data_IF_039720749631
#
_entry.id   IF_039720749631
#
_cell.length_a   1.000
_cell.length_b   1.000
_cell.length_c   1.000
_cell.angle_alpha   90.00
_cell.angle_beta   90.00
_cell.angle_gamma   90.00
#
_symmetry.space_group_name_H-M   'P 1'
#
loop_
_entity.id
_entity.type
_entity.pdbx_description
1 polymer ?
#
# COMPACT_ATOMS: atom_id res chain seq x y z
N UNK A 1 -2.50 13.10 18.52
CA UNK A 1 -2.91 11.87 18.07
C UNK A 1 -1.99 11.18 17.19
N UNK A 2 -0.94 10.38 17.85
CA UNK A 2 0.27 9.59 17.05
C UNK A 2 -0.11 8.74 15.88
N UNK A 3 0.77 8.29 15.46
CA UNK A 3 0.92 7.00 13.93
C UNK A 3 0.35 6.18 14.74
N UNK A 4 0.12 5.26 15.31
CA UNK A 4 -0.13 4.13 16.01
C UNK A 4 -1.64 3.95 16.28
N UNK A 5 -1.84 5.51 17.05
CA UNK A 5 -3.49 5.97 17.20
C UNK A 5 -4.28 6.10 15.82
N UNK A 6 -3.79 6.95 14.33
CA UNK A 6 -4.25 7.00 13.47
C UNK A 6 -4.79 5.09 12.96
N UNK A 7 -3.88 4.33 13.14
CA UNK A 7 -3.50 3.09 12.47
C UNK A 7 -4.45 2.29 13.32
N UNK A 8 -4.48 2.36 14.61
CA UNK A 8 -5.55 1.62 15.33
C UNK A 8 -7.04 2.01 14.91
N UNK A 9 -7.21 3.54 14.95
CA UNK A 9 -8.16 3.66 14.52
C UNK A 9 -9.11 3.49 13.23
N UNK A 10 -8.25 3.65 11.92
CA UNK A 10 -8.79 3.10 10.96
C UNK A 10 -8.77 1.61 10.51
N UNK A 11 -8.10 0.85 11.32
CA UNK A 11 -7.91 -0.72 11.10
C UNK A 11 -9.13 -1.14 12.34
N UNK A 12 -9.67 -0.71 13.27
CA UNK A 12 -10.93 -1.26 13.93
C UNK A 12 -11.88 -2.28 13.45
N UNK A 13 -12.47 -1.67 12.29
CA UNK A 13 -13.43 -3.07 11.94
C UNK A 13 -12.79 -4.41 11.03
N UNK A 14 -11.36 -4.08 10.82
CA UNK A 14 -10.64 -5.34 10.32
C UNK A 14 -10.21 -5.92 11.65
N UNK A 15 -9.57 -5.05 12.65
CA UNK A 15 -9.35 -5.70 14.01
C UNK A 15 -9.81 -6.24 14.60
N UNK A 16 -11.85 -6.05 14.69
CA UNK A 16 -12.52 -7.19 14.93
C UNK A 16 -13.26 -8.32 14.23
N UNK A 17 -13.19 -8.18 13.00
CA UNK A 17 -13.80 -8.85 12.48
C UNK A 17 -12.49 -10.23 12.43
N UNK A 18 -11.01 -9.61 12.43
CA UNK A 18 -9.86 -10.39 12.59
C UNK A 18 -9.61 -11.62 13.73
N UNK A 19 -9.78 -10.16 15.01
CA UNK A 19 -9.65 -10.80 16.70
C UNK A 19 -10.47 -12.13 17.09
N UNK A 20 -12.52 -11.80 16.35
CA UNK A 20 -13.27 -12.30 16.62
C UNK A 20 -12.92 -14.20 16.05
N UNK A 21 -12.39 -13.63 14.97
CA UNK A 21 -11.97 -15.25 14.18
C UNK A 21 -10.86 -16.42 14.99
N UNK A 22 -9.99 -15.32 15.34
CA UNK A 22 -8.60 -15.88 15.88
C UNK A 22 -9.15 -16.10 17.23
N UNK A 23 -10.10 -15.22 18.09
CA UNK A 23 -9.73 -15.38 19.81
C UNK A 23 -10.74 -16.73 20.06
N UNK A 24 -11.73 -17.18 18.56
CA UNK A 24 -12.42 -18.16 18.64
C UNK A 24 -11.22 -19.85 18.62
N UNK A 25 -10.70 -20.02 17.44
CA UNK A 25 -9.43 -20.91 17.39
C UNK A 25 -8.42 -20.79 18.66
N UNK A 26 -8.23 -19.87 19.37
CA UNK A 26 -7.20 -19.81 20.62
C UNK A 26 -7.73 -20.11 21.71
N UNK A 27 -9.14 -19.80 22.17
CA UNK A 27 -9.74 -19.97 23.36
C UNK A 27 -10.61 -21.41 23.12
N UNK A 28 -10.15 -22.47 22.09
CA UNK A 28 -10.39 -23.88 21.79
C UNK A 28 -8.93 -24.36 22.05
N UNK A 29 -7.83 -23.50 22.05
CA UNK A 29 -6.87 -24.28 22.61
C UNK A 29 -6.44 -25.36 23.67
N UNK A 30 -6.21 -26.54 23.44
CA UNK A 30 -6.26 -27.63 24.72
C UNK A 30 -4.42 -27.92 23.65
N UNK A 31 -4.09 -29.03 22.71
CA UNK A 31 -3.09 -28.74 22.41
C UNK A 31 -2.69 -28.31 20.38
N UNK A 32 -1.32 -28.09 20.32
CA UNK A 32 -1.12 -28.49 19.02
C UNK A 32 -1.36 -29.39 18.11
N UNK A 33 -2.64 -29.43 17.38
CA UNK A 33 -3.12 -30.85 16.86
C UNK A 33 -3.63 -29.82 15.35
N UNK A 34 -4.24 -31.08 14.31
CA UNK A 34 -4.51 -31.26 13.07
C UNK A 34 -5.52 -30.43 12.86
N UNK A 35 -6.66 -29.96 13.98
CA UNK A 35 -7.90 -29.78 14.06
C UNK A 35 -7.51 -27.88 14.29
N UNK A 36 -6.66 -27.71 15.21
CA UNK A 36 -6.50 -26.65 15.37
C UNK A 36 -5.41 -25.63 14.68
N UNK A 37 -4.85 -26.48 14.00
CA UNK A 37 -4.04 -26.05 12.37
C UNK A 37 -5.07 -25.51 11.08
N UNK A 38 -5.82 -26.54 11.37
CA UNK A 38 -7.29 -26.11 10.15
C UNK A 38 -8.18 -24.61 10.30
N UNK A 39 -8.47 -24.96 11.76
CA UNK A 39 -9.17 -23.58 12.28
C UNK A 39 -8.49 -22.54 12.05
N UNK A 40 -7.33 -22.69 12.26
CA UNK A 40 -6.48 -21.23 12.33
C UNK A 40 -6.28 -20.90 10.57
N UNK A 41 -6.06 -22.06 9.90
CA UNK A 41 -5.99 -21.55 8.55
C UNK A 41 -7.27 -21.01 7.92
N UNK A 42 -8.37 -21.83 8.21
CA UNK A 42 -10.00 -21.77 8.18
C UNK A 42 -10.02 -19.49 8.33
N UNK A 43 -9.58 -19.25 9.68
CA UNK A 43 -9.90 -18.10 10.00
C UNK A 43 -8.94 -16.87 9.18
N UNK A 44 -7.53 -17.35 9.32
CA UNK A 44 -6.94 -16.90 7.67
C UNK A 44 -7.06 -16.23 6.67
N UNK A 45 -7.88 -17.64 6.13
CA UNK A 45 -8.51 -17.10 4.85
C UNK A 45 -9.74 -16.39 4.94
N UNK A 46 -10.79 -16.65 5.99
CA UNK A 46 -11.73 -15.90 5.81
C UNK A 46 -11.32 -14.02 6.38
N UNK A 47 -10.14 -14.11 6.68
CA UNK A 47 -9.63 -12.79 6.98
C UNK A 47 -9.14 -12.01 5.61
N UNK A 48 -9.36 -12.73 4.07
CA UNK A 48 -8.80 -12.16 3.26
C UNK A 48 -6.83 -12.53 2.86
N UNK A 49 -7.04 -13.47 4.06
CA UNK A 49 -5.11 -13.47 3.72
C UNK A 49 -4.97 -14.65 2.49
N UNK A 50 -5.82 -15.22 2.07
CA UNK A 50 -5.89 -16.00 0.54
C UNK A 50 -5.25 -18.08 1.15
N UNK A 51 -5.65 -18.94 0.75
CA UNK A 51 -5.70 -19.72 0.64
C UNK A 51 -4.05 -20.38 0.64
N UNK A 52 -3.35 -19.90 -0.56
CA UNK A 52 -2.40 -20.46 -0.63
C UNK A 52 -1.42 -19.64 0.22
N UNK A 53 -1.95 -18.58 1.33
CA UNK A 53 -0.71 -18.41 2.14
C UNK A 53 -1.10 -18.34 3.15
N UNK A 54 -2.35 -18.67 3.42
CA UNK A 54 -2.91 -19.24 4.98
C UNK A 54 -2.33 -20.65 5.31
N UNK A 55 -2.12 -21.34 4.15
CA UNK A 55 -1.72 -22.67 4.37
C UNK A 55 0.00 -22.49 4.49
N UNK A 56 0.90 -21.20 3.99
CA UNK A 56 1.93 -21.21 4.27
C UNK A 56 2.54 -20.66 5.45
N UNK A 57 1.41 -19.97 6.01
CA UNK A 57 1.83 -19.21 7.24
C UNK A 57 0.94 -20.37 8.63
N UNK A 58 0.25 -21.38 8.33
CA UNK A 58 0.18 -22.48 9.16
C UNK A 58 1.15 -23.56 9.41
N UNK A 59 1.72 -24.08 8.66
CA UNK A 59 2.58 -24.79 8.05
C UNK A 59 3.92 -24.05 9.41
N UNK A 60 4.66 -22.91 8.77
CA UNK A 60 5.46 -22.06 9.60
C UNK A 60 5.13 -21.66 10.83
N UNK A 61 3.54 -21.84 11.59
CA UNK A 61 3.37 -21.60 12.92
C UNK A 61 3.78 -23.00 13.23
N UNK A 62 3.16 -23.73 12.79
CA UNK A 62 3.38 -25.57 13.16
C UNK A 62 4.69 -26.14 13.57
N UNK A 63 5.45 -25.11 12.50
CA UNK A 63 7.07 -25.64 12.72
C UNK A 63 7.68 -25.16 13.65
N UNK A 64 7.47 -23.91 13.85
CA UNK A 64 7.98 -23.03 14.96
C UNK A 64 7.23 -23.12 16.48
N UNK A 65 6.43 -23.17 16.50
CA UNK A 65 5.72 -24.28 17.13
C UNK A 65 6.27 -25.74 18.30
N UNK A 66 6.40 -26.31 17.35
CA UNK A 66 6.79 -27.78 17.81
C UNK A 66 8.79 -27.88 17.88
N UNK A 67 9.10 -26.65 17.30
CA UNK A 67 10.44 -26.28 17.94
C UNK A 67 10.83 -25.35 19.20
N UNK A 68 9.41 -24.42 19.35
CA UNK A 68 9.78 -24.05 20.40
C UNK A 68 9.23 -24.35 22.04
N UNK A 69 8.50 -25.71 21.52
CA UNK A 69 7.47 -26.96 22.45
C UNK A 69 6.84 -25.80 23.06
N UNK A 70 5.50 -24.90 22.80
CA UNK A 70 4.67 -24.69 22.72
C UNK A 70 3.62 -24.95 23.18
N UNK A 71 2.93 -24.81 24.30
CA UNK A 71 2.32 -25.47 25.32
C UNK A 71 1.09 -24.56 25.76
N UNK A 72 0.87 -23.58 25.38
CA UNK A 72 -0.30 -22.17 25.80
C UNK A 72 -0.50 -21.52 24.43
N UNK A 73 -1.74 -21.08 24.65
CA UNK A 73 -1.97 -20.28 23.63
C UNK A 73 -1.99 -19.29 22.84
N UNK A 74 -1.22 -18.32 24.48
CA UNK A 74 -0.59 -17.07 24.51
C UNK A 74 0.88 -17.42 23.33
N UNK A 75 1.35 -18.50 24.04
CA UNK A 75 2.73 -18.30 23.28
C UNK A 75 2.11 -18.66 21.65
N UNK A 76 1.28 -19.09 21.36
CA UNK A 76 0.79 -19.90 19.99
C UNK A 76 0.55 -18.43 19.21
N UNK A 77 -0.42 -17.25 19.75
CA UNK A 77 -0.52 -16.05 19.24
C UNK A 77 0.92 -15.20 19.32
N UNK A 78 1.84 -15.38 19.98
CA UNK A 78 3.29 -15.01 19.82
C UNK A 78 4.33 -15.43 18.32
N UNK A 79 3.94 -16.83 18.59
CA UNK A 79 4.49 -17.79 17.22
C UNK A 79 3.89 -16.77 15.56
N UNK A 80 2.35 -16.90 15.71
CA UNK A 80 2.12 -16.22 14.78
C UNK A 80 2.12 -14.86 14.22
N UNK A 81 2.38 -14.26 15.23
CA UNK A 81 2.74 -12.73 15.06
C UNK A 81 4.19 -12.71 14.59
N UNK A 82 5.27 -13.24 15.18
CA UNK A 82 6.66 -13.40 14.91
C UNK A 82 6.60 -13.77 13.37
N UNK A 83 5.69 -14.99 13.30
CA UNK A 83 5.63 -15.87 11.28
C UNK A 83 5.17 -14.85 10.56
N UNK A 84 4.29 -13.67 10.56
CA UNK A 84 3.83 -12.80 9.84
C UNK A 84 4.56 -11.72 10.29
N UNK A 85 5.28 -11.12 10.76
CA UNK A 85 6.11 -10.40 10.76
C UNK A 85 7.39 -10.31 10.00
N UNK A 86 8.26 -12.14 9.93
CA UNK A 86 8.67 -12.97 9.16
C UNK A 86 8.84 -13.13 7.92
N UNK A 87 7.17 -13.23 7.82
CA UNK A 87 6.67 -12.96 6.28
C UNK A 87 6.64 -12.35 5.60
N UNK A 88 6.55 -10.80 6.13
CA UNK A 88 6.31 -9.73 5.64
C UNK A 88 7.66 -8.38 5.63
N UNK A 89 7.74 -8.22 4.42
CA UNK A 89 8.78 -7.08 4.01
C UNK A 89 9.09 -6.29 5.05
N UNK A 90 10.66 -5.85 4.97
CA UNK A 90 10.45 -4.46 6.24
C UNK A 90 10.20 -3.37 6.24
N UNK A 91 9.81 -2.52 6.60
CA UNK A 91 9.52 -1.08 6.55
C UNK A 91 10.59 -0.60 5.85
N UNK A 92 9.81 -0.24 4.41
CA UNK A 92 10.78 0.72 3.21
C UNK A 92 10.05 2.03 2.88
N UNK A 93 10.78 3.35 4.13
CA UNK A 93 10.26 4.36 3.69
C UNK A 93 10.27 4.78 2.06
N UNK A 94 9.47 5.75 1.63
CA UNK A 94 9.73 6.60 0.34
C UNK A 94 10.64 6.85 0.31
N UNK A 95 11.87 6.50 -1.00
CA UNK A 95 13.01 7.15 -1.14
C UNK A 95 12.41 8.31 -2.29
N UNK A 96 12.86 9.43 -1.69
CA UNK A 96 12.68 11.07 -2.10
C UNK A 96 13.67 11.74 -2.08
N UNK A 97 15.12 11.00 -1.74
CA UNK A 97 16.19 11.59 -1.42
C UNK A 97 16.81 12.21 -2.81
N UNK A 98 16.52 11.99 -3.79
CA UNK A 98 17.17 12.46 -4.84
C UNK A 98 16.62 13.84 -5.15
N UNK A 99 16.98 14.78 -6.35
CA UNK A 99 16.69 15.84 -6.65
C UNK A 99 16.39 16.43 -7.84
N UNK A 100 15.44 16.22 -8.83
CA UNK A 100 14.53 15.95 -8.22
C UNK A 100 14.15 14.63 -8.16
N UNK A 101 13.51 14.04 -6.62
CA UNK A 101 12.73 12.88 -6.85
C UNK A 101 11.05 12.43 -7.23
N UNK A 102 11.35 11.46 -8.09
CA UNK A 102 9.94 11.03 -8.97
C UNK A 102 9.27 9.99 -8.46
N UNK A 103 8.08 10.48 -8.02
CA UNK A 103 6.92 9.34 -7.69
C UNK A 103 5.64 9.08 -8.68
N UNK A 104 6.02 7.96 -9.40
CA UNK A 104 4.75 7.25 -10.29
C UNK A 104 3.86 6.66 -10.07
N UNK A 105 2.78 6.99 -9.77
CA UNK A 105 1.76 6.46 -9.19
C UNK A 105 0.73 6.05 -10.44
N UNK A 106 0.98 4.54 -9.91
CA UNK A 106 -0.40 3.77 -10.79
C UNK A 106 -1.20 2.91 -9.89
N UNK A 107 -2.17 2.17 -10.38
CA UNK A 107 -3.19 1.71 -10.26
C UNK A 107 -4.76 1.35 -11.04
N UNK A 108 -5.78 1.07 -10.78
CA UNK A 108 -6.49 1.21 -11.38
C UNK A 108 -7.29 2.20 -11.09
N UNK A 109 -8.99 2.40 -11.91
CA UNK A 109 -9.90 3.81 -11.74
C UNK A 109 -10.08 3.47 -10.53
N UNK A 110 -10.36 4.95 -9.53
CA UNK A 110 -11.18 4.48 -8.14
C UNK A 110 -10.60 4.14 -6.55
N UNK A 111 -9.46 3.64 -6.88
CA UNK A 111 -8.53 2.44 -6.05
C UNK A 111 -8.27 4.34 -5.27
N UNK A 112 -8.23 5.41 -5.27
CA UNK A 112 -7.95 6.92 -4.80
C UNK A 112 -6.31 7.17 -4.91
N UNK A 113 -5.72 6.09 -6.08
CA UNK A 113 -4.42 7.27 -6.85
C UNK A 113 -4.47 8.97 -6.98
N UNK A 114 -5.31 9.72 -7.13
CA UNK A 114 -5.43 11.23 -7.62
C UNK A 114 -5.37 11.43 -5.90
N UNK A 115 -6.12 10.84 -5.24
CA UNK A 115 -6.36 11.37 -3.32
C UNK A 115 -5.02 11.39 -2.79
N UNK A 116 -4.55 9.76 -3.31
CA UNK A 116 -2.89 9.53 -2.90
C UNK A 116 -2.12 10.60 -2.62
N UNK A 117 -2.05 11.03 -4.25
CA UNK A 117 -1.50 11.65 -4.66
C UNK A 117 -1.07 13.49 -3.96
N UNK A 118 -2.47 13.55 -3.79
CA UNK A 118 -2.70 14.98 -3.10
C UNK A 118 -2.33 14.96 -2.12
N UNK A 119 -2.78 13.83 -1.15
CA UNK A 119 -2.20 13.79 0.03
C UNK A 119 -0.62 13.56 0.62
N UNK A 120 0.21 12.96 -0.81
CA UNK A 120 1.02 12.58 -0.58
C UNK A 120 2.03 14.51 -0.57
N UNK A 121 1.58 15.44 -1.73
CA UNK A 121 2.03 16.58 -2.43
C UNK A 121 1.49 17.19 -1.04
N UNK A 122 0.78 17.33 -0.58
CA UNK A 122 0.94 18.32 0.86
C UNK A 122 1.59 17.58 1.87
N UNK A 123 1.36 16.37 2.38
CA UNK A 123 2.58 16.33 2.80
C UNK A 123 4.09 16.92 3.23
N UNK A 124 4.07 16.67 1.61
CA UNK A 124 6.09 16.79 1.43
C UNK A 124 5.80 18.22 1.34
N UNK A 125 4.92 19.60 1.14
CA UNK A 125 4.66 20.61 1.03
C UNK A 125 5.05 20.95 2.42
N UNK A 126 4.25 20.48 3.30
CA UNK A 126 4.37 20.81 4.67
C UNK A 126 5.82 20.39 5.21
N UNK A 127 6.05 19.92 4.80
CA UNK A 127 7.90 19.22 4.97
C UNK A 127 8.78 20.36 4.86
N UNK A 128 8.38 21.31 3.61
CA UNK A 128 9.09 21.90 3.29
C UNK A 128 9.85 21.84 1.98
N UNK A 129 9.06 20.62 1.46
CA UNK A 129 9.64 20.70 -0.05
C UNK A 129 9.05 21.65 -1.28
N UNK A 130 9.34 21.60 -2.24
CA UNK A 130 9.16 22.05 -4.00
C UNK A 130 8.39 21.38 -4.18
N UNK A 131 7.44 20.86 -4.33
CA UNK A 131 6.27 20.01 -5.38
C UNK A 131 5.57 19.88 -6.57
N UNK A 132 6.20 18.71 -7.60
CA UNK A 132 5.69 19.53 -8.72
C UNK A 132 4.86 18.72 -9.45
N UNK A 133 3.33 18.48 -9.51
CA UNK A 133 2.30 17.50 -9.64
C UNK A 133 2.16 17.14 -11.30
N UNK A 134 2.30 16.30 -11.97
CA UNK A 134 2.16 15.81 -13.45
C UNK A 134 0.67 15.49 -13.66
N UNK A 135 -0.31 16.06 -14.08
CA UNK A 135 -1.44 15.46 -14.38
C UNK A 135 -1.51 14.44 -15.75
N UNK A 136 -0.74 13.14 -15.80
CA UNK A 136 -0.73 12.41 -17.20
C UNK A 136 -1.98 11.39 -16.97
N UNK A 137 -2.80 11.48 -16.40
CA UNK A 137 -4.68 11.10 -16.73
C UNK A 137 -5.24 11.96 -17.46
N UNK A 138 -4.57 12.52 -18.79
CA UNK A 138 -4.91 12.62 -19.67
C UNK A 138 -6.52 12.08 -20.57
N UNK A 139 -6.82 10.76 -20.49
CA UNK A 139 -7.98 10.61 -20.89
C UNK A 139 -8.87 10.92 -19.95
N UNK A 140 -8.88 11.65 -19.17
CA UNK A 140 -10.38 12.05 -18.12
C UNK A 140 -9.52 13.17 -17.57
N UNK A 141 -10.66 14.53 -18.47
CA UNK A 141 -10.84 15.65 -18.13
C UNK A 141 -10.86 15.91 -16.82
N UNK A 142 -12.34 15.67 -15.81
CA UNK A 142 -12.41 15.55 -14.87
C UNK A 142 -11.03 15.19 -13.52
N UNK A 143 -10.51 14.19 -14.25
CA UNK A 143 -8.88 13.84 -13.39
C UNK A 143 -7.92 14.84 -12.83
N UNK A 144 -7.88 15.64 -14.18
CA UNK A 144 -6.84 16.61 -14.61
C UNK A 144 -7.09 17.83 -13.47
N UNK A 145 -8.76 17.99 -13.81
CA UNK A 145 -9.46 18.91 -12.83
C UNK A 145 -9.29 18.94 -11.57
N UNK A 146 -9.57 17.61 -11.16
CA UNK A 146 -9.49 16.88 -9.32
C UNK A 146 -7.84 17.15 -9.29
N UNK A 147 -6.87 16.92 -9.69
CA UNK A 147 -5.37 16.56 -9.49
C UNK A 147 -5.24 18.53 -9.73
N UNK A 148 -5.61 18.78 -10.24
CA UNK A 148 -5.34 20.62 -9.96
C UNK A 148 -6.30 21.34 -8.47
N UNK A 149 -7.31 20.63 -7.64
CA UNK A 149 -7.57 21.17 -6.78
C UNK A 149 -6.89 20.51 -5.73
N UNK A 150 -6.63 19.30 -5.59
CA UNK A 150 -5.33 18.56 -4.89
C UNK A 150 -4.34 19.75 -4.57
N UNK A 151 -3.60 19.96 -5.97
CA UNK A 151 -2.83 21.34 -6.06
C UNK A 151 -2.68 22.65 -5.10
N UNK A 152 -4.15 23.15 -5.40
CA UNK A 152 -4.08 24.33 -4.84
C UNK A 152 -4.48 24.12 -3.54
N UNK A 153 -5.16 23.10 -3.26
CA UNK A 153 -5.29 22.28 -1.95
C UNK A 153 -3.57 22.36 -0.96
N UNK A 154 -2.67 21.86 -1.81
CA UNK A 154 -1.46 21.56 -0.79
C UNK A 154 -0.76 22.81 -1.10
N UNK A 155 -0.69 23.44 -1.84
CA UNK A 155 -0.14 24.41 -2.56
C UNK A 155 1.59 24.18 -3.05
N UNK A 156 1.37 22.90 -3.95
CA UNK A 156 2.11 22.51 -4.66
C UNK A 156 1.99 23.08 -6.41
N UNK A 157 2.77 23.14 -7.33
CA UNK A 157 2.79 23.45 -8.92
C UNK A 157 2.11 22.41 -9.21
N UNK A 158 1.90 22.44 -10.49
CA UNK A 158 0.66 21.17 -11.36
C UNK A 158 1.32 21.47 -12.94
N UNK A 159 1.58 20.83 -13.77
CA UNK A 159 1.59 20.84 -14.99
C UNK A 159 0.63 19.69 -15.62
N UNK A 160 -0.36 20.46 -16.64
CA UNK A 160 -1.50 19.66 -17.04
C UNK A 160 -1.65 20.15 -18.67
N UNK A 161 -1.76 19.25 -19.65
CA UNK A 161 -2.29 19.40 -21.10
C UNK A 161 -3.55 19.08 -20.90
N UNK A 162 -4.32 19.47 -22.75
CA UNK A 162 -5.74 19.06 -23.00
C UNK A 162 -6.14 17.78 -22.52
N UNK A 163 -7.25 17.57 -22.76
CA UNK A 163 -7.87 15.96 -22.91
C UNK A 163 -7.03 15.48 -23.88
N UNK A 164 -7.50 14.19 -23.93
CA UNK A 164 -6.46 13.42 -25.24
C UNK A 164 -5.07 13.65 -25.20
N UNK A 165 -3.94 14.40 -24.71
CA UNK A 165 -2.86 14.85 -24.71
C UNK A 165 -1.96 13.33 -24.52
N UNK A 166 -0.86 13.12 -24.91
CA UNK A 166 0.12 11.93 -24.44
C UNK A 166 0.66 12.20 -23.27
N UNK A 167 0.54 11.39 -22.07
CA UNK A 167 0.92 11.77 -20.82
C UNK A 167 2.52 11.61 -20.75
N UNK A 168 2.86 11.03 -21.49
CA UNK A 168 5.17 11.18 -21.76
C UNK A 168 5.12 12.29 -21.96
N UNK A 169 4.29 13.27 -22.71
CA UNK A 169 4.63 14.37 -22.95
C UNK A 169 4.58 15.55 -21.95
N UNK A 170 3.09 15.53 -21.04
CA UNK A 170 2.56 15.79 -20.42
C UNK A 170 4.07 15.64 -18.67
N UNK A 171 4.68 14.53 -18.60
CA UNK A 171 5.86 14.08 -17.38
C UNK A 171 7.14 15.05 -18.27
N UNK A 172 7.37 14.56 -19.32
CA UNK A 172 8.69 15.69 -20.18
C UNK A 172 8.25 17.14 -19.56
N UNK A 173 7.23 17.65 -19.90
CA UNK A 173 7.19 19.34 -19.04
C UNK A 173 7.39 19.79 -18.21
N UNK A 174 6.42 18.31 -16.68
CA UNK A 174 6.54 18.37 -15.80
C UNK A 174 8.02 18.35 -15.29
N UNK A 175 8.89 17.21 -15.67
CA UNK A 175 10.35 17.51 -15.51
C UNK A 175 11.37 18.41 -15.84
N UNK A 176 10.50 18.91 -16.93
CA UNK A 176 11.29 20.57 -17.57
C UNK A 176 10.81 21.82 -17.07
N UNK A 177 9.75 21.82 -16.48
CA UNK A 177 9.49 22.62 -15.51
C UNK A 177 10.27 22.50 -13.97
N UNK A 178 10.30 21.18 -13.67
CA UNK A 178 10.74 20.97 -11.93
C UNK A 178 12.56 21.34 -12.03
N UNK A 179 13.18 20.76 -12.90
CA UNK A 179 14.25 21.38 -13.29
C UNK A 179 14.58 22.97 -13.43
N UNK A 180 13.54 23.77 -14.19
CA UNK A 180 13.62 25.06 -14.22
C UNK A 180 13.31 25.47 -12.59
N UNK A 181 12.58 25.20 -12.02
CA UNK A 181 12.01 25.62 -10.52
C UNK A 181 12.92 25.55 -9.59
N UNK A 182 13.70 24.22 -9.70
CA UNK A 182 14.17 23.69 -8.46
C UNK A 182 13.66 22.77 -7.48
N UNK A 183 12.63 21.91 -8.30
CA UNK A 183 11.29 20.91 -7.54
C UNK A 183 12.34 20.11 -6.89
N UNK A 184 12.10 19.99 -5.65
CA UNK A 184 12.08 18.69 -4.94
C UNK A 184 11.59 17.21 -5.38
N UNK A 185 10.46 16.97 -4.99
CA UNK A 185 9.57 16.02 -5.41
C UNK A 185 8.89 16.12 -6.94
N UNK A 186 8.64 15.12 -7.43
CA UNK A 186 8.05 15.25 -8.87
C UNK A 186 6.61 13.88 -8.82
N UNK A 187 5.55 14.46 -8.84
CA UNK A 187 4.22 13.05 -8.35
C UNK A 187 3.53 13.02 -9.97
N UNK A 188 3.53 11.97 -10.12
CA UNK A 188 2.94 11.48 -11.64
C UNK A 188 2.04 11.25 -11.39
N UNK A 189 0.61 11.38 -11.63
CA UNK A 189 -0.81 10.91 -11.64
C UNK A 189 -0.97 10.22 -12.98
N UNK A 190 -1.31 8.60 -12.82
CA UNK A 190 -1.39 8.39 -14.11
C UNK A 190 -2.92 7.29 -14.86
N UNK A 191 -3.27 7.32 -15.79
CA UNK A 191 -4.55 6.95 -16.42
C UNK A 191 -5.14 4.99 -15.32
N UNK A 192 -6.05 4.64 -15.32
CA UNK A 192 -6.03 3.42 -14.29
C UNK A 192 -6.75 2.47 -14.95
N UNK A 193 -6.62 2.38 -16.34
CA UNK A 193 -7.90 1.34 -17.73
C UNK A 193 -6.91 0.11 -17.51
N UNK A 194 -7.77 -1.00 -16.67
CA UNK A 194 -6.34 -2.12 -17.02
C UNK A 194 -7.47 -3.26 -17.68
N UNK A 195 -8.55 -2.51 -18.28
CA UNK A 195 -9.34 -3.47 -19.48
C UNK A 195 -8.66 -3.30 -20.93
N UNK A 196 -7.13 -2.38 -20.98
CA UNK A 196 -7.26 -2.24 -22.08
C UNK A 196 -5.33 -2.60 -21.81
N UNK A 197 -5.14 -3.54 -21.47
CA UNK A 197 -3.48 -4.02 -20.53
C UNK A 197 -2.39 -3.35 -21.26
N UNK A 198 -2.63 -3.28 -22.57
CA UNK A 198 -1.28 -3.37 -23.82
C UNK A 198 -1.27 -2.08 -23.91
N UNK A 199 -2.44 -1.26 -24.30
CA UNK A 199 -2.30 0.13 -24.38
C UNK A 199 -1.85 0.84 -22.85
N UNK A 200 -2.41 0.56 -21.32
CA UNK A 200 -1.75 1.29 -20.63
C UNK A 200 -0.42 0.54 -20.35
N UNK A 201 0.59 -0.73 -20.16
CA UNK A 201 1.37 -1.08 -20.57
C UNK A 201 2.28 0.02 -21.29
N UNK A 202 2.24 -0.13 -22.51
CA UNK A 202 2.79 0.42 -23.75
C UNK A 202 3.05 2.07 -23.47
N UNK A 203 1.99 3.05 -22.56
CA UNK A 203 2.04 3.86 -22.07
C UNK A 203 2.94 4.01 -20.62
N UNK A 204 3.17 3.20 -19.83
CA UNK A 204 3.81 3.39 -18.59
C UNK A 204 5.26 2.86 -19.17
N UNK A 205 5.45 2.36 -20.47
CA UNK A 205 6.61 2.31 -20.72
C UNK A 205 7.18 3.50 -20.99
N UNK A 206 6.69 3.90 -22.25
CA UNK A 206 6.74 4.86 -22.37
C UNK A 206 7.20 6.50 -21.32
N UNK A 207 6.33 6.62 -20.70
CA UNK A 207 6.88 7.41 -19.28
C UNK A 207 8.21 7.31 -18.57
N UNK A 208 8.33 5.40 -18.33
CA UNK A 208 9.35 5.39 -18.17
C UNK A 208 10.63 5.57 -18.79
N UNK A 209 10.46 5.26 -19.99
CA UNK A 209 11.91 5.95 -21.00
C UNK A 209 12.00 7.34 -20.94
N UNK A 210 11.07 7.84 -20.75
CA UNK A 210 11.22 9.51 -20.57
C UNK A 210 11.86 10.04 -19.09
N UNK A 211 11.29 9.54 -18.57
CA UNK A 211 11.94 9.91 -16.80
C UNK A 211 13.58 9.16 -16.66
N UNK A 212 13.99 8.22 -17.08
CA UNK A 212 14.86 7.55 -17.38
C UNK A 212 16.00 8.43 -18.13
N UNK A 213 15.25 8.97 -19.49
CA UNK A 213 16.38 9.67 -20.27
C UNK A 213 16.57 11.56 -19.67
N UNK A 214 15.42 11.96 -18.94
CA UNK A 214 15.85 13.15 -18.63
C UNK A 214 15.62 13.18 -17.00
N UNK A 215 16.10 12.49 -16.45
CA UNK A 215 16.52 12.30 -15.10
C UNK A 215 17.00 11.15 -14.31
N UNK A 216 18.35 10.67 -15.11
CA UNK A 216 18.94 9.21 -15.12
C UNK A 216 19.65 9.13 -13.88
N UNK A 217 19.82 9.63 -12.96
CA UNK A 217 20.37 10.12 -11.85
C UNK A 217 18.84 10.27 -10.58
N UNK A 218 18.24 10.40 -10.58
CA UNK A 218 16.88 10.66 -9.75
C UNK A 218 16.58 9.50 -8.72
N UNK A 219 16.12 9.89 -7.26
CA UNK A 219 15.62 8.80 -6.69
C UNK A 219 14.00 8.16 -7.40
N UNK A 220 13.92 7.01 -7.62
CA UNK A 220 12.49 6.86 -8.08
C UNK A 220 11.72 5.88 -7.56
N UNK A 221 10.41 6.24 -7.52
CA UNK A 221 9.57 5.39 -6.60
C UNK A 221 8.34 4.90 -7.62
N UNK A 222 7.90 3.96 -8.11
CA UNK A 222 6.63 3.27 -8.78
C UNK A 222 5.62 2.89 -7.63
N UNK A 223 4.36 3.46 -7.32
CA UNK A 223 3.88 3.34 -6.84
C UNK A 223 2.33 2.65 -6.88
N UNK A 224 2.00 1.46 -6.54
CA UNK A 224 0.91 0.87 -6.91
C UNK A 224 -0.09 1.04 -5.64
N UNK A 225 -1.33 1.93 -6.55
CA UNK A 225 -2.40 2.46 -5.11
C UNK A 225 -3.77 0.82 -5.49
N UNK A 226 -3.93 0.55 -4.50
CA UNK A 226 -4.77 -0.86 -4.46
C UNK A 226 -5.78 -0.36 -3.27
N UNK A 227 -7.03 -0.80 -3.70
CA UNK A 227 -8.31 -1.09 -3.01
C UNK A 227 -8.43 -2.00 -1.92
N UNK A 228 -8.28 -1.80 -0.55
CA UNK A 228 -8.15 -2.78 0.45
C UNK A 228 -9.75 -2.96 1.02
N UNK A 229 -10.64 -2.74 0.04
CA UNK A 229 -11.92 -3.19 0.27
C UNK A 229 -12.07 -4.20 -0.55
N UNK A 230 -11.68 -4.13 -1.52
CA UNK A 230 -11.23 -5.40 -2.91
C UNK A 230 -10.93 -6.78 -2.54
N UNK A 231 -10.38 -7.07 -1.41
CA UNK A 231 -9.65 -8.12 -1.00
C UNK A 231 -8.63 -8.57 -1.93
N UNK A 232 -8.86 -10.10 -2.15
CA UNK A 232 -8.50 -11.07 -3.19
C UNK A 232 -7.89 -10.23 -4.45
N UNK A 233 -9.03 -9.81 -5.26
CA UNK A 233 -9.11 -8.95 -6.38
C UNK A 233 -7.88 -7.67 -6.01
N UNK A 234 -7.53 -7.36 -5.04
CA UNK A 234 -6.52 -6.33 -5.06
C UNK A 234 -4.75 -7.10 -5.43
N UNK A 235 -4.96 -8.12 -4.89
CA UNK A 235 -3.52 -9.02 -4.87
C UNK A 235 -3.53 -9.28 -6.39
N UNK A 236 -4.03 -9.90 -6.96
CA UNK A 236 -4.42 -10.32 -8.29
C UNK A 236 -4.21 -8.65 -9.55
N UNK A 237 -4.79 -8.16 -8.99
CA UNK A 237 -4.08 -6.55 -9.61
C UNK A 237 -2.87 -6.30 -9.60
N UNK A 238 -2.48 -6.56 -8.39
CA UNK A 238 -0.70 -6.24 -7.94
C UNK A 238 0.16 -7.42 -8.84
N UNK A 239 -0.01 -8.56 -8.73
CA UNK A 239 0.23 -9.45 -9.41
C UNK A 239 0.64 -9.09 -10.93
N UNK A 240 -0.50 -8.70 -11.77
CA UNK A 240 -0.68 -8.24 -12.88
C UNK A 240 0.64 -6.98 -13.26
N UNK A 241 0.17 -5.75 -11.99
CA UNK A 241 1.25 -5.36 -12.34
C UNK A 241 2.58 -4.88 -12.29
N UNK A 242 3.10 -6.38 -11.17
CA UNK A 242 4.04 -6.51 -10.74
C UNK A 242 4.84 -6.80 -12.07
N UNK A 243 3.96 -7.63 -13.04
CA UNK A 243 4.46 -8.25 -14.01
C UNK A 243 4.84 -7.41 -15.38
N UNK A 244 4.58 -6.42 -15.18
CA UNK A 244 4.68 -5.13 -15.84
C UNK A 244 5.74 -4.10 -16.17
N UNK A 245 5.45 -3.27 -14.66
CA UNK A 245 5.89 -2.35 -14.17
C UNK A 245 6.84 -2.48 -13.22
N UNK A 246 7.89 -1.64 -13.11
CA UNK A 246 8.85 -2.50 -12.04
C UNK A 246 8.56 -1.50 -10.51
N UNK A 247 7.52 -2.14 -10.24
CA UNK A 247 7.38 -1.82 -8.86
C UNK A 247 7.84 -2.04 -7.58
N UNK A 248 8.13 0.08 -6.60
CA UNK A 248 8.98 -0.12 -5.69
C UNK A 248 8.65 -0.22 -4.56
N UNK A 249 6.79 -0.23 -4.23
CA UNK A 249 6.16 0.00 -3.54
C UNK A 249 4.79 0.27 -3.55
N UNK A 250 3.83 -0.25 -2.81
CA UNK A 250 2.31 -0.54 -2.24
C UNK A 250 1.37 0.63 -1.85
N UNK A 251 0.59 1.06 -1.99
CA UNK A 251 -0.37 2.15 -1.25
C UNK A 251 -1.47 1.43 -1.22
N UNK A 252 -1.87 1.38 -0.03
CA UNK A 252 -3.05 0.41 0.37
C UNK A 252 -4.42 1.43 0.86
N UNK A 253 -5.53 1.79 0.21
CA UNK A 253 -6.38 2.98 0.41
C UNK A 253 -7.86 2.40 1.56
N UNK A 254 -8.16 3.28 1.95
CA UNK A 254 -9.65 2.28 2.51
C UNK A 254 -9.49 1.48 3.18
N UNK A 255 -8.72 1.45 4.14
CA UNK A 255 -8.60 0.27 5.43
C UNK A 255 -9.60 1.16 6.78
N UNK A 256 -9.97 2.13 6.55
CA UNK A 256 -11.00 2.74 7.09
C UNK A 256 -12.23 1.98 7.18
N UNK A 257 -12.75 1.94 5.67
CA UNK A 257 -13.53 1.36 5.14
C UNK A 257 -14.02 -0.53 5.30
N UNK A 258 -13.00 -0.89 5.78
CA UNK A 258 -12.98 -2.83 5.54
C UNK A 258 -12.60 -3.15 7.17
N UNK A 259 -13.30 -4.32 6.68
CA UNK A 259 -13.15 -5.30 7.65
C UNK A 259 -11.84 -6.56 7.42
N UNK A 260 -11.61 -6.55 5.78
CA UNK A 260 -10.21 -7.23 4.97
C UNK A 260 -9.13 -6.85 5.43
N UNK A 261 -8.77 -6.89 6.83
CA UNK A 261 -6.97 -6.75 7.26
C UNK A 261 -6.04 -8.01 6.55
N UNK A 262 -6.33 -9.23 6.46
CA UNK A 262 -5.76 -10.20 5.34
C UNK A 262 -5.01 -9.45 4.31
N UNK A 263 -5.65 -8.59 3.69
CA UNK A 263 -4.82 -8.64 2.34
C UNK A 263 -3.52 -7.81 2.52
N UNK A 264 -3.55 -7.13 3.24
CA UNK A 264 -1.91 -6.33 3.76
C UNK A 264 -1.12 -7.45 4.19
N UNK A 265 -1.31 -8.52 4.68
CA UNK A 265 -0.17 -10.27 4.81
C UNK A 265 -0.37 -10.43 3.46
N UNK A 266 -1.23 -10.85 2.74
CA UNK A 266 -1.21 -11.81 1.35
C UNK A 266 -0.48 -10.78 0.05
N UNK A 267 -0.72 -9.89 0.07
CA UNK A 267 0.46 -8.20 -0.67
C UNK A 267 1.91 -8.58 -0.17
N UNK A 268 1.76 -8.52 1.13
CA UNK A 268 3.43 -8.19 1.69
C UNK A 268 4.10 -9.85 1.75
N UNK A 269 3.79 -10.88 1.81
CA UNK A 269 3.55 -11.83 1.73
C UNK A 269 4.09 -13.02 0.55
N UNK A 270 2.93 -12.08 -0.71
CA UNK A 270 3.09 -12.90 -2.07
C UNK A 270 3.96 -12.56 -2.82
N UNK A 271 4.07 -10.50 -3.02
CA UNK A 271 4.73 -9.93 -4.31
C UNK A 271 6.29 -9.68 -4.14
N UNK A 272 6.33 -9.87 -2.88
CA UNK A 272 7.74 -9.05 -3.09
C UNK A 272 7.95 -7.52 -3.28
N UNK A 273 7.07 -7.06 -3.34
CA UNK A 273 6.88 -5.25 -3.18
C UNK A 273 6.34 -5.30 -2.01
N UNK A 274 7.31 -3.92 -1.14
CA UNK A 274 6.93 -3.49 0.27
C UNK A 274 5.67 -2.74 0.09
N UNK A 275 4.40 -2.70 0.89
CA UNK A 275 3.93 -1.92 1.56
C UNK A 275 5.01 -0.67 1.87
N UNK A 276 4.56 0.56 1.15
CA UNK A 276 5.02 1.59 1.95
C UNK A 276 3.97 2.73 2.39
N UNK A 277 2.83 2.77 2.23
CA UNK A 277 2.07 3.85 2.48
C UNK A 277 0.63 3.21 2.65
N UNK A 278 -0.01 3.85 3.73
CA UNK A 278 -1.70 3.04 4.32
C UNK A 278 -2.43 4.47 4.19
N UNK A 279 -3.92 4.62 3.31
CA UNK A 279 -4.78 5.51 3.59
C UNK A 279 -5.90 4.83 5.05
N UNK A 280 -6.01 5.60 5.91
CA UNK A 280 -6.73 4.97 7.16
C UNK A 280 -8.02 6.16 7.38
N UNK A 281 -8.48 7.02 6.26
CA UNK A 281 -9.57 8.04 6.43
C UNK A 281 -9.29 9.00 4.87
N UNK A 282 -10.27 9.78 5.24
CA UNK A 282 -10.56 11.01 3.84
C UNK A 282 -9.47 12.14 4.27
N UNK A 283 -9.44 12.35 5.58
CA UNK A 283 -8.77 14.04 6.02
C UNK A 283 -6.87 13.50 5.14
N UNK A 284 -6.47 14.83 5.21
CA UNK A 284 -5.15 15.55 4.91
C UNK A 284 -4.04 14.45 4.85
N UNK A 285 -4.29 14.38 6.13
CA UNK A 285 -2.69 13.26 6.74
C UNK A 285 -3.54 11.87 7.63
N UNK A 286 -4.47 11.45 6.11
CA UNK A 286 -4.73 10.30 6.76
C UNK A 286 -4.26 9.27 5.61
N UNK A 287 -2.95 9.78 4.81
CA UNK A 287 -2.60 8.75 4.47
C UNK A 287 -1.18 8.90 5.20
N UNK A 288 -0.30 7.74 5.78
CA UNK A 288 0.62 7.29 7.04
C UNK A 288 1.39 6.60 5.87
N UNK A 289 2.42 6.58 6.90
CA UNK A 289 3.58 5.59 6.34
C UNK A 289 3.52 3.93 6.69
N UNK A 290 3.77 2.90 6.62
CA UNK A 290 3.15 1.87 6.97
C UNK A 290 4.39 0.95 7.57
N UNK A 291 3.77 0.66 8.99
CA UNK A 291 4.77 -0.14 9.94
C UNK A 291 4.39 -1.83 9.84
N UNK A 292 4.83 -2.62 9.89
CA UNK A 292 4.37 -4.28 9.57
C UNK A 292 4.08 -4.31 11.30
N UNK A 293 4.58 -3.83 12.33
CA UNK A 293 4.70 -3.90 13.84
C UNK A 293 2.82 -2.97 14.36
N UNK A 294 3.36 -1.79 14.35
CA UNK A 294 1.86 -1.39 14.48
C UNK A 294 0.61 -2.08 13.72
N UNK A 295 0.92 -2.40 12.38
CA UNK A 295 -0.05 -2.90 11.59
C UNK A 295 -0.90 -4.23 12.28
N UNK A 296 0.46 -4.99 12.30
CA UNK A 296 -0.01 -6.30 13.27
C UNK A 296 -0.63 -6.43 14.71
N UNK A 297 0.06 -6.02 15.29
CA UNK A 297 -0.65 -5.00 16.85
C UNK A 297 -1.54 -4.30 16.64
N UNK A 298 -2.35 -3.38 15.63
CA UNK A 298 -3.87 -3.07 15.84
C UNK A 298 -4.53 -4.34 15.16
N UNK A 299 -4.01 -5.44 14.26
CA UNK A 299 -5.40 -6.21 13.70
C UNK A 299 -5.18 -7.14 14.39
N UNK A 300 -4.26 -8.03 15.10
CA UNK A 300 -4.26 -8.90 15.86
C UNK A 300 -4.93 -8.90 17.41
N UNK A 301 -5.55 -9.92 17.72
CA UNK A 301 -5.76 -9.85 19.00
C UNK A 301 -4.59 -9.58 20.13
N UNK A 302 -5.32 -8.58 21.53
CA UNK A 302 -4.57 -8.35 22.19
C UNK A 302 -3.70 -9.24 23.07
N UNK A 303 -2.22 -9.25 22.86
CA UNK A 303 -1.69 -10.16 24.00
C UNK A 303 -2.16 -9.70 25.43
N UNK A 304 -2.84 -10.38 26.18
CA UNK A 304 -2.99 -10.62 27.57
C UNK A 304 -1.48 -9.41 28.06
N UNK A 305 -1.65 -8.32 28.62
CA UNK A 305 -0.60 -7.65 28.96
C UNK A 305 0.07 -6.57 28.65
N UNK A 306 -0.21 -6.07 27.73
CA UNK A 306 0.41 -4.70 26.88
C UNK A 306 -0.16 -3.73 27.64
N UNK A 307 0.32 -2.46 28.39
CA UNK A 307 -0.02 -1.90 29.34
C UNK A 307 -0.94 -0.25 28.28
N UNK A 308 -1.69 -0.42 29.13
CA UNK A 308 -2.62 1.06 28.38
C UNK A 308 -1.99 2.22 28.18
#
# INVERSE_FOLDING_TARGET
>A
MGLFDKIKKGLQKTSDAVSRSLDAVFAGFVTIDDDLLEELEEALILSDVGAANAAKIVMEVERRAQRQNVTSALELRYVLKDTLLDMMLDNQPLDVSGKPAVVLVIGVNGVGKTTSIGKLAARYVGEGKKVMLAAADTFRAAAADQLEIWAKRAGADIVRHGEGADPAAVVFDSISAAKARGSDVIIIDTAGRLHNKANLMNELAKIDRVIARELPDASRETLLVLDATTGQNAVHQAEEFNKVAALTGIVLTKLDGTAKGGIVIAISAGLGVPVKLVGVGEGLDDLVDFDRSAFLEAVLPPLEGGIS
#
